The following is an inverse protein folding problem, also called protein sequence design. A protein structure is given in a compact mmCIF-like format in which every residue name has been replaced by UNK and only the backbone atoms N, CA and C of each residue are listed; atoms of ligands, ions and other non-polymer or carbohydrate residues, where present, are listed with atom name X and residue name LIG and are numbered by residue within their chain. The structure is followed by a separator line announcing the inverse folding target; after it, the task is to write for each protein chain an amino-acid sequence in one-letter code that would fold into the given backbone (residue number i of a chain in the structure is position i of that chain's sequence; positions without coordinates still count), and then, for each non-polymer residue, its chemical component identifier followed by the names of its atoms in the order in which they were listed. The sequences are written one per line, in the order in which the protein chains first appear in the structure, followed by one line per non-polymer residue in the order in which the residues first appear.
data_IF_721844090377
#
_entry.id   IF_721844090377
#
_cell.length_a   1.000
_cell.length_b   1.000
_cell.length_c   1.000
_cell.angle_alpha   90.00
_cell.angle_beta   90.00
_cell.angle_gamma   90.00
#
_symmetry.space_group_name_H-M   'P 1'
#
loop_
_entity.id
_entity.type
_entity.pdbx_description
1 polymer ?
#
# COMPACT_ATOMS: atom_id res chain seq x y z
N UNK A 1 -4.40 10.82 8.01
CA UNK A 1 -4.63 8.93 8.21
C UNK A 1 -2.86 8.95 8.17
N UNK A 2 -2.48 7.90 8.52
CA UNK A 2 -1.12 7.51 8.47
C UNK A 2 -1.12 6.20 7.85
N UNK A 3 -0.13 5.93 6.24
CA UNK A 3 0.07 4.59 5.61
C UNK A 3 1.13 4.84 5.55
N UNK A 4 1.79 3.54 5.25
CA UNK A 4 3.27 3.34 5.02
C UNK A 4 3.36 2.77 3.56
N UNK A 5 3.77 3.23 2.78
CA UNK A 5 4.30 3.69 1.30
C UNK A 5 5.85 2.95 0.97
N UNK A 6 6.15 2.29 0.18
CA UNK A 6 7.39 1.85 -0.06
C UNK A 6 6.71 1.77 -2.17
N UNK A 7 8.13 2.61 -2.63
CA UNK A 7 8.57 2.28 -3.94
C UNK A 7 9.39 1.23 -4.35
N UNK A 8 9.50 0.27 -4.96
CA UNK A 8 10.19 -0.60 -5.44
C UNK A 8 10.35 -0.56 -7.21
N UNK A 9 11.60 -0.02 -7.63
CA UNK A 9 12.00 0.00 -9.19
C UNK A 9 12.68 -1.69 -9.35
N UNK A 10 12.38 -1.96 -10.97
CA UNK A 10 12.93 -3.25 -11.51
C UNK A 10 12.88 -3.08 -12.61
N UNK A 11 13.90 -2.76 -13.46
CA UNK A 11 14.12 -2.64 -15.29
C UNK A 11 13.01 -0.95 -14.99
N UNK A 12 12.03 -1.63 -16.42
CA UNK A 12 10.77 -0.16 -16.33
C UNK A 12 10.10 0.22 -15.35
N UNK A 13 9.48 -1.39 -14.36
CA UNK A 13 8.41 -1.53 -13.52
C UNK A 13 8.96 -0.41 -12.18
N UNK A 14 7.67 -0.01 -12.04
CA UNK A 14 7.90 0.77 -10.71
C UNK A 14 6.63 0.28 -10.16
N UNK A 15 6.95 -0.41 -8.94
CA UNK A 15 5.52 -1.18 -8.06
C UNK A 15 5.82 0.15 -6.56
N UNK A 16 4.36 0.76 -6.23
CA UNK A 16 4.10 1.37 -5.35
C UNK A 16 3.51 -0.10 -4.37
N UNK A 17 4.21 -0.32 -2.78
CA UNK A 17 3.07 -0.88 -2.26
C UNK A 17 2.84 -0.07 -1.26
N UNK A 18 1.68 0.15 -0.68
CA UNK A 18 1.02 0.89 0.33
C UNK A 18 -0.31 0.00 1.46
N UNK A 19 0.17 0.80 2.55
CA UNK A 19 -1.16 0.09 3.89
C UNK A 19 -1.60 1.12 4.60
N UNK A 20 -2.63 0.50 5.19
CA UNK A 20 -2.78 1.59 6.61
C UNK A 20 -2.32 1.32 7.24
N UNK A 21 -1.51 2.25 7.93
CA UNK A 21 -0.78 2.39 9.23
C UNK A 21 -0.96 0.92 10.37
N UNK A 22 -2.29 1.12 10.33
CA UNK A 22 -2.74 0.05 11.66
C UNK A 22 -2.51 -1.63 11.54
N UNK A 23 -2.11 -1.49 9.85
CA UNK A 23 -2.12 -3.18 9.16
C UNK A 23 -0.74 -3.82 9.22
N UNK A 24 0.02 -2.97 9.14
CA UNK A 24 1.28 -3.60 9.23
C UNK A 24 1.69 -4.76 9.87
N UNK A 25 2.26 -5.56 9.55
CA UNK A 25 2.49 -7.11 10.98
C UNK A 25 1.50 -7.93 10.89
N UNK A 26 0.33 -7.43 10.48
CA UNK A 26 -1.23 -8.16 10.90
C UNK A 26 -0.85 -9.29 9.92
N UNK A 27 -1.81 -10.44 10.12
CA UNK A 27 -2.42 -11.30 9.62
C UNK A 27 -3.67 -11.23 9.14
N UNK A 28 -3.84 -11.32 7.98
CA UNK A 28 -5.34 -11.66 7.62
C UNK A 28 -6.09 -13.15 7.32
N UNK A 29 -7.11 -13.32 7.73
CA UNK A 29 -7.20 -14.85 7.08
C UNK A 29 -9.27 -14.36 6.60
N UNK A 30 -9.15 -15.46 5.84
CA UNK A 30 -10.52 -15.50 4.80
C UNK A 30 -10.61 -17.05 4.47
N UNK A 31 -11.09 -17.76 5.17
CA UNK A 31 -11.10 -19.20 4.75
C UNK A 31 -10.13 -19.90 4.55
N UNK A 32 -9.63 -20.41 3.58
CA UNK A 32 -8.31 -21.03 3.34
C UNK A 32 -7.46 -19.69 3.05
N UNK A 33 -7.59 -18.87 2.76
CA UNK A 33 -6.54 -17.45 2.35
C UNK A 33 -5.90 -16.81 4.07
N UNK A 34 -4.62 -17.29 3.80
CA UNK A 34 -3.87 -16.78 5.30
C UNK A 34 -2.73 -15.22 4.30
N UNK A 35 -2.86 -14.17 4.72
CA UNK A 35 -2.35 -12.84 4.05
C UNK A 35 -1.62 -11.86 5.05
N UNK A 36 -0.35 -12.18 5.17
CA UNK A 36 0.41 -11.49 5.98
C UNK A 36 1.10 -9.84 5.32
N UNK A 37 0.66 -8.95 6.28
CA UNK A 37 1.36 -7.30 5.81
C UNK A 37 2.79 -7.02 6.00
N UNK A 38 3.60 -8.30 5.50
CA UNK A 38 5.01 -8.73 5.53
C UNK A 38 5.97 -6.92 5.70
N UNK A 39 6.40 -6.84 7.48
CA UNK A 39 6.73 -5.48 6.94
C UNK A 39 7.95 -5.43 5.70
N UNK A 40 9.02 -6.22 5.60
CA UNK A 40 9.93 -6.05 4.73
C UNK A 40 8.95 -5.83 2.95
N UNK A 41 7.82 -6.06 3.11
CA UNK A 41 7.33 -5.71 1.72
C UNK A 41 6.30 -4.09 1.73
N UNK A 42 5.49 -4.02 2.90
CA UNK A 42 5.15 -2.87 2.77
C UNK A 42 5.62 -1.74 3.69
N UNK A 43 6.85 -1.65 4.59
CA UNK A 43 6.97 -0.99 5.56
C UNK A 43 8.08 -0.30 4.54
N UNK A 44 8.05 1.09 4.56
CA UNK A 44 8.57 2.53 4.19
C UNK A 44 8.67 3.57 5.08
N UNK A 45 8.29 4.66 4.41
CA UNK A 45 8.07 5.91 4.58
C UNK A 45 6.88 5.90 5.22
N UNK A 46 6.32 6.53 6.39
CA UNK A 46 5.17 7.04 7.13
C UNK A 46 4.51 7.82 5.94
N UNK A 47 3.23 8.16 5.10
CA UNK A 47 2.76 9.50 4.85
C UNK A 47 1.12 9.47 4.95
N UNK A 48 0.88 10.50 4.47
CA UNK A 48 -0.47 10.64 4.63
C UNK A 48 -1.45 10.30 3.46
N UNK A 49 -2.23 9.94 2.82
CA UNK A 49 -3.19 9.28 2.15
C UNK A 49 -3.11 9.80 0.70
N UNK A 50 -3.28 11.36 0.87
CA UNK A 50 -3.33 12.30 -0.46
C UNK A 50 -1.54 12.16 -1.09
N UNK A 51 -0.46 11.98 -0.05
CA UNK A 51 0.83 11.63 -0.66
C UNK A 51 0.94 10.29 -1.27
N UNK A 52 0.18 9.32 -0.99
CA UNK A 52 0.56 7.94 -1.57
C UNK A 52 0.04 8.11 -2.67
N UNK A 53 -1.60 8.44 -2.65
CA UNK A 53 -2.38 8.83 -4.38
C UNK A 53 -1.30 9.46 -4.91
N UNK A 54 -0.65 10.61 -4.92
CA UNK A 54 0.14 11.27 -5.71
C UNK A 54 1.28 10.55 -6.13
N UNK A 55 2.02 9.80 -5.42
CA UNK A 55 2.54 8.37 -6.06
C UNK A 55 2.15 7.90 -7.11
N UNK A 56 0.94 7.02 -6.61
CA UNK A 56 0.18 6.14 -7.91
C UNK A 56 0.45 6.56 -9.04
N UNK A 57 0.39 8.05 -9.18
CA UNK A 57 0.52 8.61 -10.82
C UNK A 57 2.02 7.96 -11.46
N UNK A 58 2.83 8.06 -10.52
CA UNK A 58 4.49 7.34 -10.69
C UNK A 58 4.84 6.51 -11.05
N UNK A 59 3.57 5.18 -10.75
CA UNK A 59 3.89 3.87 -10.49
C UNK A 59 3.36 2.91 -11.83
N UNK A 60 3.89 1.88 -12.19
CA UNK A 60 3.06 1.21 -12.92
C UNK A 60 2.65 0.13 -12.27
N UNK A 61 2.83 -0.42 -11.20
CA UNK A 61 1.67 -0.98 -10.54
C UNK A 61 1.99 -0.48 -8.89
N UNK A 62 0.36 -0.90 -8.29
CA UNK A 62 0.06 -0.93 -7.32
C UNK A 62 -0.62 -1.76 -6.54
N UNK A 63 0.30 -2.04 -5.00
CA UNK A 63 -0.32 -3.16 -4.13
C UNK A 63 -0.86 -2.29 -2.99
N UNK A 64 -2.30 -2.25 -2.79
CA UNK A 64 -2.71 -1.44 -1.54
C UNK A 64 -3.41 -2.62 -0.82
N UNK A 65 -3.59 -2.19 0.64
CA UNK A 65 -4.12 -3.14 1.45
C UNK A 65 -4.81 -1.89 2.66
N UNK A 66 -6.03 -2.08 2.99
CA UNK A 66 -6.63 -1.01 4.07
C UNK A 66 -8.02 -0.47 3.52
N UNK A 67 -8.88 -0.39 4.48
CA UNK A 67 -9.73 0.67 3.94
C UNK A 67 -9.63 1.65 3.49
N UNK A 68 -9.24 2.32 4.34
CA UNK A 68 -8.80 4.16 3.97
C UNK A 68 -8.21 4.59 2.97
N UNK A 69 -6.80 3.97 2.42
CA UNK A 69 -5.99 3.94 1.51
C UNK A 69 -6.81 3.20 0.19
N UNK A 70 -7.70 2.08 0.35
CA UNK A 70 -8.51 2.11 -1.01
C UNK A 70 -9.41 2.96 -1.49
N UNK A 71 -10.38 3.31 -0.57
CA UNK A 71 -11.09 4.02 -0.28
C UNK A 71 -11.15 5.52 -0.94
N UNK A 72 -10.20 6.22 -0.51
CA UNK A 72 -9.15 7.38 -1.12
C UNK A 72 -8.96 7.10 -2.81
N UNK A 73 -8.49 5.79 -2.54
CA UNK A 73 -8.36 5.47 -4.07
C UNK A 73 -9.37 6.02 -5.28
N UNK A 74 -10.24 5.35 -4.75
CA UNK A 74 -11.17 4.79 -5.23
C UNK A 74 -12.38 6.28 -5.70
N UNK A 75 -11.86 7.06 -4.92
CA UNK A 75 -12.69 8.11 -4.73
C UNK A 75 -12.11 9.17 -5.74
N UNK A 76 -10.89 9.04 -6.04
CA UNK A 76 -9.56 9.89 -7.58
C UNK A 76 -9.82 9.16 -8.28
N UNK A 77 -10.69 8.11 -8.85
CA UNK A 77 -10.72 7.51 -10.30
C UNK A 77 -9.91 6.39 -10.38
#
# INVERSE_FOLDING_TARGET
MEVYAKMRKWGQCVLLAACDAELLGKILREGKIVFEIHEQFYKGPKMTVEEVIDLMEQSTIVNMVGHKIVKKAIEKG
#
